data_IF_068024839802
#
_entry.id   IF_068024839802
#
_cell.length_a   1.000
_cell.length_b   1.000
_cell.length_c   1.000
_cell.angle_alpha   90.00
_cell.angle_beta   90.00
_cell.angle_gamma   90.00
#
_symmetry.space_group_name_H-M   'P 1'
#
loop_
_entity.id
_entity.type
_entity.pdbx_description
1 polymer ?
#
# COMPACT_ATOMS: atom_id res chain seq x y z
N UNK A 1 23.48 -0.19 -4.21
CA UNK A 1 22.61 1.51 -3.53
C UNK A 1 21.41 1.17 -3.28
N UNK A 2 21.01 0.39 -2.01
CA UNK A 2 19.72 0.38 -1.82
C UNK A 2 18.83 1.52 -0.76
N UNK A 3 18.29 1.84 -1.28
CA UNK A 3 17.14 3.31 -1.32
C UNK A 3 16.08 1.70 -0.86
N UNK A 4 16.17 1.28 0.64
CA UNK A 4 15.06 1.28 1.00
C UNK A 4 14.24 2.54 0.77
N UNK A 5 13.12 2.11 0.48
CA UNK A 5 11.84 2.92 1.31
C UNK A 5 11.15 2.78 2.48
N UNK A 6 12.21 4.08 2.54
CA UNK A 6 12.04 4.91 3.83
C UNK A 6 10.61 5.42 4.09
N UNK A 7 9.88 4.30 4.53
CA UNK A 7 8.46 4.84 4.16
C UNK A 7 8.35 5.77 5.63
N UNK A 8 7.86 7.31 4.85
CA UNK A 8 7.82 8.58 5.90
C UNK A 8 6.48 8.27 7.08
N UNK A 9 5.70 7.22 7.14
CA UNK A 9 5.50 6.44 8.33
C UNK A 9 6.34 6.40 9.30
N UNK A 10 7.44 4.74 8.93
CA UNK A 10 7.66 4.40 9.82
C UNK A 10 9.12 5.61 10.28
N UNK A 11 9.52 6.11 9.56
CA UNK A 11 10.22 7.59 10.46
C UNK A 11 9.12 8.52 11.24
N UNK A 12 7.86 8.62 11.08
CA UNK A 12 7.58 9.45 11.62
C UNK A 12 7.25 8.39 13.46
N UNK A 13 6.83 6.97 13.04
CA UNK A 13 6.51 6.16 14.39
C UNK A 13 7.87 6.09 14.89
N UNK A 14 9.29 6.51 14.42
CA UNK A 14 10.17 6.48 14.96
C UNK A 14 11.28 7.02 15.66
N UNK A 15 10.77 8.48 15.27
CA UNK A 15 11.27 9.49 15.38
C UNK A 15 11.32 10.11 16.73
N UNK A 16 10.83 9.71 17.70
CA UNK A 16 10.39 10.38 18.94
C UNK A 16 10.17 9.37 19.66
N UNK A 17 10.45 9.64 21.24
CA UNK A 17 9.98 8.85 22.61
C UNK A 17 8.43 8.70 22.38
N UNK A 18 8.03 8.04 21.83
CA UNK A 18 6.42 7.71 21.54
C UNK A 18 6.26 7.12 22.58
N UNK A 19 5.03 7.18 23.26
CA UNK A 19 4.19 6.20 24.05
C UNK A 19 3.06 5.73 22.61
N UNK A 20 2.28 4.61 23.43
CA UNK A 20 1.44 3.90 22.42
C UNK A 20 0.25 5.08 22.25
N UNK A 21 0.10 5.56 23.66
CA UNK A 21 -1.33 6.52 23.78
C UNK A 21 -0.99 7.64 22.76
N UNK A 22 0.35 8.31 22.54
CA UNK A 22 0.59 9.51 21.63
C UNK A 22 0.64 9.23 20.31
N UNK A 23 0.64 8.14 20.30
CA UNK A 23 0.98 7.56 18.27
C UNK A 23 -1.02 7.10 18.01
N UNK A 24 -1.82 6.62 19.06
CA UNK A 24 -2.58 6.12 18.74
C UNK A 24 -4.21 7.74 18.66
N UNK A 25 -3.59 8.89 19.11
CA UNK A 25 -3.70 10.09 19.69
C UNK A 25 -3.62 11.10 18.04
N UNK A 26 -2.54 10.98 17.67
CA UNK A 26 -1.48 11.66 16.65
C UNK A 26 -2.30 10.52 15.41
N UNK A 27 -2.89 9.37 15.13
CA UNK A 27 -3.16 8.66 14.21
C UNK A 27 -4.34 9.29 13.77
N UNK A 28 -5.25 9.56 14.98
CA UNK A 28 -6.79 10.04 15.01
C UNK A 28 -6.83 11.23 13.55
N UNK A 29 -5.58 11.89 14.24
CA UNK A 29 -5.21 13.51 13.23
C UNK A 29 -4.99 13.05 12.05
N UNK A 30 -4.47 12.03 11.38
CA UNK A 30 -4.14 11.97 10.23
C UNK A 30 -4.95 10.94 9.58
N UNK A 31 -5.82 10.40 10.79
CA UNK A 31 -7.17 9.94 9.78
C UNK A 31 -8.03 11.24 9.45
N UNK A 32 -8.38 12.41 10.26
CA UNK A 32 -9.08 13.63 9.98
C UNK A 32 -8.39 14.38 8.80
N UNK A 33 -7.24 14.48 8.33
CA UNK A 33 -6.21 14.93 7.19
C UNK A 33 -6.64 13.80 5.93
N UNK A 34 -6.72 12.41 6.07
CA UNK A 34 -7.20 11.49 4.90
C UNK A 34 -8.96 12.00 4.87
N UNK A 35 -9.43 11.95 5.71
CA UNK A 35 -10.99 12.06 5.90
C UNK A 35 -11.29 13.36 4.73
N UNK A 36 -10.64 14.50 4.95
CA UNK A 36 -10.68 15.41 4.20
C UNK A 36 -10.17 15.60 3.13
N UNK A 37 -9.38 15.15 2.78
CA UNK A 37 -8.78 14.36 1.36
C UNK A 37 -9.67 13.90 0.73
N UNK A 38 -10.36 13.07 1.18
CA UNK A 38 -11.33 11.58 0.34
C UNK A 38 -12.62 12.42 0.13
N UNK A 39 -12.69 13.79 0.89
CA UNK A 39 -14.00 14.38 0.93
C UNK A 39 -13.87 15.06 -0.62
N UNK A 40 -12.82 15.75 -0.19
CA UNK A 40 -12.50 16.74 -1.61
C UNK A 40 -12.13 15.71 -3.16
N UNK A 41 -11.67 14.78 -2.78
CA UNK A 41 -12.09 13.75 -4.28
C UNK A 41 -13.02 13.74 -4.34
N UNK A 42 -13.91 13.04 -3.45
CA UNK A 42 -15.43 12.82 -3.64
C UNK A 42 -16.25 13.71 -3.91
N UNK A 43 -15.81 15.08 -3.96
CA UNK A 43 -16.57 16.69 -4.20
C UNK A 43 -16.11 16.78 -5.95
N UNK A 44 -15.02 17.00 -5.77
CA UNK A 44 -14.49 16.83 -7.27
C UNK A 44 -15.18 15.84 -8.68
N UNK A 45 -15.09 14.54 -7.93
CA UNK A 45 -15.48 13.20 -8.76
C UNK A 45 -17.34 13.78 -9.33
N UNK A 46 -18.24 14.21 -8.17
CA UNK A 46 -19.51 14.78 -8.29
C UNK A 46 -19.05 15.67 -8.95
N UNK A 47 -18.53 16.69 -8.88
CA UNK A 47 -18.35 17.92 -9.78
C UNK A 47 -17.71 17.22 -11.61
N UNK A 48 -17.42 16.57 -12.00
CA UNK A 48 -17.05 16.25 -13.02
C UNK A 48 -15.63 16.37 -13.35
N UNK A 49 -14.98 16.85 -11.94
CA UNK A 49 -13.39 17.20 -12.63
C UNK A 49 -12.12 16.44 -12.20
N UNK A 50 -12.72 14.57 -12.59
CA UNK A 50 -11.55 14.14 -11.80
C UNK A 50 -10.52 13.97 -13.68
N UNK A 51 -9.55 13.14 -12.25
CA UNK A 51 -8.85 13.11 -13.53
C UNK A 51 -9.06 11.74 -14.81
N UNK A 52 -8.96 12.13 -16.27
CA UNK A 52 -9.38 11.17 -17.23
C UNK A 52 -9.18 9.87 -16.99
N UNK A 53 -7.73 9.45 -16.48
CA UNK A 53 -8.13 8.30 -15.88
C UNK A 53 -9.25 7.22 -15.17
N UNK A 54 -9.66 7.88 -14.38
CA UNK A 54 -10.81 7.74 -13.58
C UNK A 54 -12.19 7.48 -13.72
N UNK A 55 -12.14 7.65 -15.08
CA UNK A 55 -13.90 7.65 -15.90
C UNK A 55 -13.94 6.50 -15.99
N UNK A 56 -12.61 5.55 -16.06
CA UNK A 56 -13.01 4.06 -16.56
C UNK A 56 -12.73 3.16 -15.49
N UNK A 57 -12.27 3.38 -14.44
CA UNK A 57 -11.82 2.41 -13.41
C UNK A 57 -12.34 3.11 -11.16
N UNK A 58 -12.65 2.11 -10.47
CA UNK A 58 -13.16 2.58 -9.48
C UNK A 58 -11.79 3.44 -8.80
N UNK A 59 -12.00 4.09 -7.84
CA UNK A 59 -10.91 4.77 -7.36
C UNK A 59 -11.16 3.81 -6.07
N UNK A 60 -9.77 3.12 -5.68
CA UNK A 60 -9.73 2.50 -4.31
C UNK A 60 -8.72 3.06 -3.37
N UNK A 61 -9.12 3.21 -2.50
CA UNK A 61 -7.97 3.32 -1.38
C UNK A 61 -8.50 2.92 -0.33
N UNK A 62 -7.22 2.12 0.32
CA UNK A 62 -7.54 1.55 1.79
C UNK A 62 -6.10 1.40 2.49
N UNK A 63 -5.59 1.19 3.91
CA UNK A 63 -4.31 0.96 4.55
C UNK A 63 -5.04 -0.25 5.57
N UNK A 64 -3.49 -0.54 5.88
CA UNK A 64 -4.14 -1.44 6.64
C UNK A 64 -2.62 -1.11 7.72
N UNK A 65 -2.88 -1.55 9.43
CA UNK A 65 -1.93 -1.38 10.32
C UNK A 65 -2.26 -2.90 10.89
N UNK A 66 -0.62 -2.66 11.16
CA UNK A 66 -0.20 -4.36 11.78
C UNK A 66 0.31 -3.55 13.17
N UNK A 67 0.75 -4.76 13.50
CA UNK A 67 1.58 -4.41 15.18
C UNK A 67 2.78 -5.14 14.69
N UNK A 68 4.03 -4.63 14.64
CA UNK A 68 5.14 -5.27 14.19
C UNK A 68 6.11 -5.74 15.42
N UNK A 69 7.01 -6.37 15.33
CA UNK A 69 7.50 -7.39 15.92
C UNK A 69 8.22 -6.48 17.00
N UNK A 70 8.08 -5.47 16.79
CA UNK A 70 9.21 -4.07 17.87
C UNK A 70 7.86 -3.44 18.80
N UNK A 71 6.43 -3.77 18.80
CA UNK A 71 5.19 -3.05 19.10
C UNK A 71 5.26 -2.29 18.99
N UNK A 72 5.49 -1.82 17.53
CA UNK A 72 5.02 -0.39 16.91
C UNK A 72 4.31 -0.67 15.58
N UNK A 73 3.71 0.09 15.65
CA UNK A 73 2.35 0.18 14.05
C UNK A 73 3.34 0.06 12.97
N UNK A 74 3.01 -0.93 11.85
CA UNK A 74 3.43 -1.11 10.80
C UNK A 74 2.36 -0.23 9.68
N UNK A 75 2.50 0.32 8.61
CA UNK A 75 1.27 1.20 8.07
C UNK A 75 1.77 0.72 6.59
N UNK A 76 0.63 0.33 6.25
CA UNK A 76 0.60 0.00 4.25
C UNK A 76 -0.56 0.22 3.74
N UNK A 77 -0.61 0.87 2.74
CA UNK A 77 -1.57 1.16 1.66
C UNK A 77 -1.95 0.56 0.73
N UNK A 78 -2.94 0.09 0.24
CA UNK A 78 -3.32 -0.64 -1.12
C UNK A 78 -4.45 0.45 -1.82
N UNK A 79 -4.95 -0.43 -3.00
CA UNK A 79 -5.65 0.34 -3.88
C UNK A 79 -4.73 0.96 -5.12
N UNK A 80 -5.50 1.92 -5.45
CA UNK A 80 -5.18 2.62 -7.17
C UNK A 80 -4.92 4.07 -6.87
N UNK A 81 -5.88 4.75 -5.59
CA UNK A 81 -5.41 5.89 -5.36
C UNK A 81 -4.62 6.10 -4.02
N UNK A 82 -3.29 6.91 -4.24
CA UNK A 82 -2.32 7.45 -3.02
C UNK A 82 -2.89 8.32 -2.67
N UNK A 83 -3.45 8.50 -1.25
CA UNK A 83 -3.55 9.16 -0.19
C UNK A 83 -2.33 9.54 0.18
N UNK A 84 -1.67 10.88 0.55
CA UNK A 84 -0.20 11.07 1.00
C UNK A 84 -0.64 11.68 2.26
N UNK A 85 -1.23 11.25 3.51
CA UNK A 85 -1.22 12.12 4.91
C UNK A 85 -0.38 12.11 5.49
N UNK A 86 1.03 11.42 5.60
CA UNK A 86 2.70 12.02 6.00
C UNK A 86 3.44 12.44 4.83
N UNK A 87 3.20 12.68 3.41
CA UNK A 87 3.43 13.58 2.93
C UNK A 87 3.66 15.12 2.94
N UNK A 88 4.42 15.98 2.09
CA UNK A 88 4.53 17.00 2.19
C UNK A 88 2.69 17.43 1.54
N UNK A 89 2.39 18.29 2.45
CA UNK A 89 0.98 18.98 2.49
C UNK A 89 0.68 19.34 0.91
N UNK A 90 -0.10 19.96 0.15
CA UNK A 90 -0.83 20.51 -0.64
C UNK A 90 -0.19 19.21 -2.49
N UNK A 91 0.09 17.94 -1.81
CA UNK A 91 0.03 17.08 -2.89
C UNK A 91 -1.29 16.22 -3.20
N UNK A 92 -1.82 16.46 -4.81
CA UNK A 92 -2.66 16.06 -4.80
C UNK A 92 -2.56 14.46 -5.03
N UNK A 93 -3.42 14.16 -4.80
CA UNK A 93 -3.69 12.32 -5.08
C UNK A 93 -3.56 11.92 -6.54
N UNK A 94 -2.97 11.20 -6.47
CA UNK A 94 -3.03 10.43 -7.83
C UNK A 94 -3.68 9.35 -7.88
N UNK A 95 -4.29 8.76 -8.96
CA UNK A 95 -4.85 7.93 -9.79
C UNK A 95 -4.25 6.95 -10.80
N UNK A 96 -3.54 5.40 -10.14
CA UNK A 96 -2.90 4.10 -11.11
C UNK A 96 -4.18 3.72 -11.76
N UNK A 97 -4.05 3.25 -13.29
CA UNK A 97 -4.94 2.04 -13.56
C UNK A 97 -4.71 1.06 -13.08
N UNK A 98 -3.00 0.62 -12.23
CA UNK A 98 -3.39 -0.54 -11.68
C UNK A 98 -3.41 -0.36 -10.36
N UNK A 99 -4.54 -1.82 -9.41
CA UNK A 99 -4.32 -1.38 -8.15
C UNK A 99 -3.43 -2.34 -7.32
N UNK A 100 -2.92 -1.90 -6.54
CA UNK A 100 -1.93 -2.63 -5.54
C UNK A 100 -3.02 -3.26 -4.55
N UNK A 101 -2.65 -4.59 -4.74
CA UNK A 101 -3.31 -5.85 -3.50
C UNK A 101 -3.14 -5.58 -1.87
N UNK A 102 -3.97 -5.75 -1.51
CA UNK A 102 -3.43 -5.65 0.34
C UNK A 102 -2.58 -7.20 0.07
N UNK A 103 -1.52 -6.84 1.03
CA UNK A 103 -0.57 -8.37 1.13
C UNK A 103 -0.14 -8.15 2.74
N UNK A 104 0.17 -9.62 2.97
CA UNK A 104 0.51 -9.51 4.63
C UNK A 104 1.88 -10.45 4.08
N UNK A 105 3.14 -10.49 4.86
CA UNK A 105 4.41 -11.29 4.69
C UNK A 105 4.31 -11.52 6.39
N UNK A 106 4.62 -13.12 5.98
CA UNK A 106 5.14 -13.41 7.60
C UNK A 106 6.72 -14.31 7.21
N UNK A 107 7.47 -13.62 7.89
CA UNK A 107 8.75 -14.33 7.67
C UNK A 107 9.17 -15.11 9.05
N UNK A 108 9.89 -16.33 8.66
CA UNK A 108 10.17 -17.46 10.06
C UNK A 108 11.90 -17.67 9.37
N UNK A 109 12.35 -18.13 10.51
CA UNK A 109 13.65 -18.69 10.27
C UNK A 109 14.36 -19.52 9.23
N UNK A 110 13.05 -20.02 8.24
CA UNK A 110 13.00 -21.11 7.52
C UNK A 110 12.53 -21.07 6.38
N UNK A 111 11.30 -19.76 6.34
CA UNK A 111 10.33 -19.49 5.08
C UNK A 111 9.32 -18.14 5.71
N UNK A 112 9.49 -17.53 4.14
CA UNK A 112 8.81 -16.82 4.13
C UNK A 112 7.24 -16.80 3.64
N UNK A 113 6.08 -16.48 3.93
CA UNK A 113 4.43 -16.84 3.68
C UNK A 113 3.94 -15.43 3.32
N UNK A 114 3.57 -15.16 2.07
CA UNK A 114 3.16 -14.03 1.42
C UNK A 114 1.78 -14.11 1.07
N UNK A 115 0.96 -13.45 1.38
CA UNK A 115 -0.68 -13.45 1.08
C UNK A 115 -1.09 -12.07 0.65
N UNK A 116 -1.84 -12.54 -0.83
CA UNK A 116 -2.01 -11.61 -1.35
C UNK A 116 -3.32 -11.34 -1.73
N UNK A 117 -4.39 -10.60 -1.65
CA UNK A 117 -5.62 -10.49 -2.09
C UNK A 117 -6.08 -10.07 -3.36
N UNK A 118 -6.76 -10.61 -3.84
CA UNK A 118 -6.89 -10.85 -5.99
C UNK A 118 -7.86 -11.13 -5.53
N UNK A 119 -9.72 -10.54 -5.72
CA UNK A 119 -11.05 -10.77 -5.65
C UNK A 119 -11.16 -10.23 -7.15
N UNK A 120 -12.38 -11.74 -7.70
CA UNK A 120 -12.64 -11.57 -9.41
C UNK A 120 -11.31 -12.00 -9.96
N UNK A 121 -10.06 -12.50 -9.76
CA UNK A 121 -9.12 -13.06 -10.51
C UNK A 121 -8.98 -14.45 -10.38
N UNK A 122 -8.96 -15.19 -11.50
CA UNK A 122 -8.78 -16.68 -11.70
C UNK A 122 -7.21 -16.87 -11.40
N UNK A 123 -6.99 -18.06 -10.88
CA UNK A 123 -5.59 -18.89 -10.79
C UNK A 123 -4.45 -18.25 -11.68
N UNK A 124 -5.25 -18.84 -13.31
CA UNK A 124 -4.47 -18.80 -14.39
C UNK A 124 -4.19 -17.69 -15.04
N UNK A 125 -4.76 -16.25 -14.86
CA UNK A 125 -4.63 -15.09 -14.50
C UNK A 125 -3.19 -14.26 -13.79
N UNK A 126 -2.78 -15.18 -12.91
CA UNK A 126 -2.03 -14.59 -11.57
C UNK A 126 0.11 -14.67 -11.96
N UNK A 127 0.63 -13.98 -12.34
CA UNK A 127 1.22 -13.81 -13.14
C UNK A 127 2.38 -13.87 -11.67
N UNK A 128 3.67 -14.72 -10.95
CA UNK A 128 4.30 -14.64 -10.11
C UNK A 128 5.37 -14.60 -10.56
N UNK A 129 6.45 -13.37 -10.48
CA UNK A 129 7.65 -13.74 -10.21
C UNK A 129 9.04 -13.58 -9.41
N UNK A 130 9.26 -14.73 -8.81
CA UNK A 130 10.41 -14.31 -7.73
C UNK A 130 11.76 -14.39 -8.12
N UNK A 131 12.14 -13.27 -7.19
CA UNK A 131 13.59 -13.04 -7.73
C UNK A 131 14.57 -13.19 -6.03
N UNK A 132 15.67 -13.48 -5.99
CA UNK A 132 16.47 -13.43 -4.64
C UNK A 132 16.20 -12.91 -3.75
N UNK A 133 15.71 -11.29 -4.15
CA UNK A 133 15.32 -9.87 -3.14
C UNK A 133 14.27 -9.62 -3.23
N UNK A 134 13.01 -10.24 -4.12
CA UNK A 134 12.07 -9.61 -4.13
C UNK A 134 11.04 -10.51 -5.21
N UNK A 135 9.05 -10.71 -4.78
CA UNK A 135 8.51 -11.00 -5.28
C UNK A 135 7.64 -10.06 -5.74
N UNK A 136 7.45 -10.15 -7.03
CA UNK A 136 6.52 -9.42 -8.47
C UNK A 136 5.11 -10.34 -8.32
N UNK A 137 4.20 -9.83 -7.87
CA UNK A 137 2.50 -10.41 -8.38
C UNK A 137 1.84 -9.62 -9.40
N UNK A 138 1.68 -9.93 -10.74
CA UNK A 138 1.09 -9.19 -11.54
C UNK A 138 -0.71 -9.90 -12.18
N UNK A 139 -1.39 -8.73 -12.72
CA UNK A 139 -2.51 -8.84 -13.07
C UNK A 139 -2.40 -8.59 -14.17
N UNK A 140 -2.97 -9.01 -15.11
CA UNK A 140 -3.16 -8.01 -16.44
C UNK A 140 -4.79 -8.17 -17.44
N UNK A 141 -5.22 -8.64 -16.71
CA UNK A 141 -7.00 -8.91 -17.60
C UNK A 141 -7.51 -7.48 -17.64
N UNK A 142 -8.52 -7.60 -19.15
CA UNK A 142 -9.37 -6.60 -19.33
C UNK A 142 -10.20 -5.95 -18.32
N UNK A 143 -10.42 -6.96 -17.03
CA UNK A 143 -11.49 -6.55 -15.70
C UNK A 143 -11.14 -6.46 -14.90
N UNK A 144 -9.36 -6.25 -14.14
CA UNK A 144 -8.86 -6.34 -13.22
C UNK A 144 -7.28 -6.22 -13.61
N UNK A 145 -7.11 -4.99 -13.07
CA UNK A 145 -5.53 -4.87 -13.10
C UNK A 145 -4.87 -4.52 -11.52
N UNK A 146 -3.93 -5.52 -11.49
CA UNK A 146 -3.30 -5.80 -10.48
C UNK A 146 -1.37 -5.80 -9.89
N UNK A 147 -1.06 -4.69 -9.71
CA UNK A 147 0.42 -4.97 -9.35
C UNK A 147 0.86 -4.77 -8.05
N UNK A 148 1.86 -5.71 -7.45
CA UNK A 148 2.88 -5.39 -6.52
C UNK A 148 4.14 -5.90 -6.49
N UNK A 149 4.86 -4.91 -6.18
CA UNK A 149 6.45 -5.41 -5.94
C UNK A 149 6.53 -5.66 -4.55
N UNK A 150 6.80 -6.59 -3.91
CA UNK A 150 7.12 -7.05 -2.61
C UNK A 150 9.11 -7.24 -2.53
N UNK A 151 9.71 -6.53 -1.56
CA UNK A 151 11.29 -6.55 -1.33
C UNK A 151 11.11 -7.69 0.27
N UNK A 152 12.39 -8.63 -0.53
CA UNK A 152 11.70 -9.82 0.65
C UNK A 152 13.09 -9.07 1.62
N UNK A 153 13.04 -9.07 2.89
CA UNK A 153 13.95 -8.93 3.54
C UNK A 153 15.56 -10.09 4.02
N UNK A 154 15.49 -11.45 3.44
CA UNK A 154 15.80 -12.47 3.54
C UNK A 154 16.06 -13.05 1.90
N UNK A 155 17.26 -13.09 1.27
CA UNK A 155 17.39 -13.48 0.26
C UNK A 155 16.70 -15.48 -0.14
N UNK A 156 16.21 -15.79 -0.93
CA UNK A 156 15.19 -16.68 -1.31
C UNK A 156 16.02 -17.49 -2.40
N UNK A 157 16.02 -18.86 -2.40
CA UNK A 157 16.59 -19.73 -3.86
C UNK A 157 15.60 -19.70 -4.57
N UNK A 158 16.21 -19.23 -5.82
CA UNK A 158 14.67 -19.55 -7.29
C UNK A 158 14.86 -20.35 -7.50
N UNK A 159 14.30 -21.51 -8.05
CA UNK A 159 13.97 -22.57 -9.10
C UNK A 159 14.22 -22.04 -9.99
N UNK A 160 14.95 -22.20 -11.07
CA UNK A 160 15.27 -21.65 -12.29
C UNK A 160 14.55 -22.17 -13.43
#
# INVERSE_FOLDING_TARGET
>A
MNRKRRDEADDWFRSGDWNIEDIFSNLDSEFQKMRKQMDGLMRDAVEGNIPENANKNPFVFGFSVKAGPDGFPVFEDFGNTQLRPFGKQGEKPTVDTRREPLTDINETDSQIAITVELPGVIKEDIDINVMEEKVEVNVKTESRKYFKSIDLKSPVVTDS
#
